data_IF_320068559010
#
_entry.id   IF_320068559010
#
_cell.length_a   1.000
_cell.length_b   1.000
_cell.length_c   1.000
_cell.angle_alpha   90.00
_cell.angle_beta   90.00
_cell.angle_gamma   90.00
#
_symmetry.space_group_name_H-M   'P 1'
#
loop_
_entity.id
_entity.type
_entity.pdbx_description
1 polymer ?
#
# COMPACT_ATOMS: atom_id res chain seq x y z
N UNK A 1 26.53 3.51 64.26
CA UNK A 1 25.71 2.36 63.35
C UNK A 1 25.43 3.02 62.02
N UNK A 2 26.43 3.30 60.97
CA UNK A 2 26.38 3.91 59.82
C UNK A 2 24.83 3.16 59.04
N UNK A 3 23.83 3.73 58.71
CA UNK A 3 23.27 2.64 57.42
C UNK A 3 23.59 3.36 56.16
N UNK A 4 24.05 2.70 55.05
CA UNK A 4 24.23 2.90 53.95
C UNK A 4 22.74 2.50 53.20
N UNK A 5 21.79 3.46 52.63
CA UNK A 5 21.07 3.23 52.12
C UNK A 5 21.33 3.28 50.76
N UNK A 6 21.04 1.44 49.85
CA UNK A 6 21.27 1.30 48.69
C UNK A 6 20.47 1.75 47.77
N UNK A 7 20.37 2.77 47.04
CA UNK A 7 19.41 3.14 46.09
C UNK A 7 20.08 2.12 44.81
N UNK A 8 18.92 1.23 44.09
CA UNK A 8 19.07 0.52 43.30
C UNK A 8 18.62 1.51 42.09
N UNK A 9 19.23 2.05 41.23
CA UNK A 9 18.68 2.70 39.93
C UNK A 9 18.20 1.52 39.10
N UNK A 10 17.15 1.48 39.25
CA UNK A 10 15.92 0.34 37.86
C UNK A 10 16.38 1.16 36.51
N UNK A 11 17.40 0.90 36.28
CA UNK A 11 17.42 1.57 33.82
C UNK A 11 16.32 0.80 33.54
N UNK A 12 15.29 1.46 32.96
CA UNK A 12 14.11 0.65 32.79
C UNK A 12 14.90 1.14 31.46
N UNK A 13 15.08 -0.18 30.26
CA UNK A 13 15.47 -0.13 29.00
C UNK A 13 13.97 -0.02 28.42
N UNK A 14 14.18 1.16 27.66
CA UNK A 14 12.72 1.42 26.79
C UNK A 14 13.36 0.49 25.46
N UNK A 15 13.35 -0.49 24.81
CA UNK A 15 12.99 -1.13 23.90
C UNK A 15 12.01 -0.09 22.53
N UNK A 16 13.16 0.77 22.24
CA UNK A 16 12.81 1.70 21.11
C UNK A 16 12.82 0.79 20.20
N UNK A 17 11.47 0.05 19.57
CA UNK A 17 11.25 -0.68 18.44
C UNK A 17 11.57 0.39 17.77
N UNK A 18 12.46 0.81 16.74
CA UNK A 18 12.36 1.51 15.56
C UNK A 18 11.65 1.46 14.99
N UNK A 19 10.81 1.68 14.02
CA UNK A 19 10.01 1.11 12.58
C UNK A 19 10.62 1.56 11.72
N UNK A 20 11.35 0.36 10.72
CA UNK A 20 11.73 0.49 9.58
C UNK A 20 11.55 1.53 8.62
N UNK A 21 11.83 2.81 8.43
CA UNK A 21 11.09 3.56 7.31
C UNK A 21 11.94 3.26 6.21
N UNK A 22 11.07 3.28 4.87
CA UNK A 22 11.77 2.96 3.55
C UNK A 22 11.70 3.61 2.94
N UNK A 23 12.13 4.38 2.13
CA UNK A 23 11.88 5.95 0.93
C UNK A 23 11.65 5.53 -0.14
N UNK A 24 10.64 6.00 -0.69
CA UNK A 24 9.75 5.89 -1.98
C UNK A 24 10.49 6.64 -3.01
N UNK A 25 11.31 5.45 -4.10
CA UNK A 25 11.79 5.64 -5.00
C UNK A 25 11.96 5.49 -6.16
N UNK A 26 10.21 4.91 -6.27
CA UNK A 26 9.91 4.63 -7.75
C UNK A 26 8.26 4.33 -7.60
N UNK A 27 7.43 4.63 -8.99
CA UNK A 27 6.13 4.04 -9.08
C UNK A 27 5.89 3.45 -10.08
N UNK A 28 5.71 2.39 -9.71
CA UNK A 28 5.43 1.80 -11.50
C UNK A 28 4.10 1.82 -12.39
N UNK A 29 2.78 1.52 -11.40
CA UNK A 29 1.53 1.91 -11.29
C UNK A 29 0.81 2.12 -10.16
N UNK A 30 -0.53 1.93 -9.85
CA UNK A 30 -1.52 2.34 -8.81
C UNK A 30 -1.35 1.73 -7.74
N UNK A 31 -0.16 0.29 -8.13
CA UNK A 31 -0.55 -0.44 -6.90
C UNK A 31 0.92 -1.35 -6.82
N UNK A 32 1.64 -1.13 -7.52
CA UNK A 32 3.49 -1.47 -7.37
C UNK A 32 4.33 -0.47 -7.52
N UNK A 33 5.56 -0.13 -6.45
CA UNK A 33 6.63 0.43 -6.32
C UNK A 33 7.68 -0.14 -5.70
N UNK A 34 9.06 1.09 -6.14
CA UNK A 34 10.27 0.59 -5.19
C UNK A 34 10.21 1.01 -4.20
N UNK A 35 10.90 0.55 -3.12
CA UNK A 35 11.29 1.31 -2.00
C UNK A 35 12.71 1.52 -2.00
N UNK A 36 13.44 1.90 -0.96
CA UNK A 36 14.94 2.01 -0.37
C UNK A 36 14.94 1.80 0.77
N UNK A 37 15.65 0.32 1.21
CA UNK A 37 16.19 0.35 2.71
C UNK A 37 16.83 1.53 3.25
N UNK A 38 17.12 1.19 4.66
CA UNK A 38 18.33 1.94 5.09
C UNK A 38 19.49 1.44 4.94
N UNK A 39 19.74 0.32 4.64
CA UNK A 39 20.82 -0.76 4.05
C UNK A 39 20.96 0.25 1.97
N UNK A 40 20.24 1.17 2.12
CA UNK A 40 20.25 1.68 0.46
C UNK A 40 19.73 0.02 -0.70
N UNK A 41 19.27 -0.75 -0.19
CA UNK A 41 18.36 -2.10 -1.23
C UNK A 41 17.39 -1.01 -1.55
N UNK A 42 17.50 -1.76 -3.11
CA UNK A 42 15.80 -1.63 -3.38
C UNK A 42 14.60 -2.99 -3.49
N UNK A 43 13.96 -2.53 -2.93
CA UNK A 43 12.71 -3.79 -2.87
C UNK A 43 11.65 -3.32 -3.44
N UNK A 44 11.16 -4.37 -3.98
CA UNK A 44 10.00 -3.93 -5.40
C UNK A 44 8.43 -4.55 -4.19
N UNK A 45 7.13 -3.45 -4.28
CA UNK A 45 6.58 -3.61 -3.30
C UNK A 45 5.10 -3.91 -4.43
N UNK A 46 4.63 -4.64 -3.65
CA UNK A 46 2.43 -4.90 -4.64
C UNK A 46 2.13 -4.61 -3.45
N UNK A 47 1.21 -3.47 -3.49
CA UNK A 47 0.09 -3.10 -2.74
C UNK A 47 -0.66 -4.38 -2.31
N UNK A 48 -1.03 -4.83 -0.85
CA UNK A 48 -1.34 -6.06 -0.46
C UNK A 48 -3.31 -5.71 -0.42
N UNK A 49 -3.63 -6.44 -0.87
CA UNK A 49 -5.65 -6.80 -0.89
C UNK A 49 -5.86 -5.41 -1.61
N UNK A 50 -5.45 -4.90 -2.63
CA UNK A 50 -5.76 -3.65 -3.78
C UNK A 50 -5.51 -4.55 -5.04
N UNK A 51 -6.44 -4.16 -6.11
CA UNK A 51 -5.90 -4.20 -7.98
C UNK A 51 -6.15 -2.52 -8.30
N UNK A 52 -5.38 -2.27 -8.71
CA UNK A 52 -5.71 -0.63 -9.91
C UNK A 52 -5.87 -1.19 -11.12
N UNK A 53 -5.83 -0.06 -11.99
CA UNK A 53 -6.14 -0.54 -13.57
C UNK A 53 -4.77 -0.12 -13.66
N UNK A 54 -4.06 -1.48 -14.84
CA UNK A 54 -3.13 -1.42 -15.24
C UNK A 54 -2.87 0.08 -16.25
N UNK A 55 -1.94 0.30 -16.51
CA UNK A 55 -1.28 1.43 -17.45
C UNK A 55 -1.97 1.57 -18.74
N UNK A 56 -2.07 0.89 -19.35
CA UNK A 56 -2.89 0.97 -20.40
C UNK A 56 -4.34 0.73 -20.85
N UNK A 57 -5.40 0.36 -19.27
CA UNK A 57 -6.50 0.78 -18.99
C UNK A 57 -6.72 1.92 -18.90
N UNK A 58 -8.63 2.52 -19.07
CA UNK A 58 -8.92 3.62 -18.31
C UNK A 58 -8.70 3.53 -17.14
N UNK A 59 -8.16 5.10 -16.83
CA UNK A 59 -7.26 5.90 -15.52
C UNK A 59 -6.20 4.80 -14.74
N UNK A 60 -5.67 3.79 -15.48
CA UNK A 60 -4.21 3.65 -15.07
C UNK A 60 -3.43 4.74 -14.91
N UNK A 61 -3.18 5.17 -15.70
CA UNK A 61 -1.73 6.76 -15.62
C UNK A 61 -2.78 7.52 -14.17
N UNK A 62 -3.85 7.74 -14.02
CA UNK A 62 -4.43 8.39 -12.97
C UNK A 62 -4.21 7.86 -12.05
N UNK A 63 -4.30 6.63 -11.47
CA UNK A 63 -4.20 5.47 -10.52
C UNK A 63 -2.47 5.60 -10.15
N UNK A 64 -1.71 5.56 -11.09
CA UNK A 64 -0.24 5.60 -11.00
C UNK A 64 0.04 7.43 -10.32
N UNK A 65 -0.32 8.34 -11.02
CA UNK A 65 -0.36 9.66 -10.50
C UNK A 65 -0.70 10.28 -9.15
N UNK A 66 -1.81 9.55 -9.22
CA UNK A 66 -2.84 9.53 -7.45
C UNK A 66 -1.40 9.31 -6.81
N UNK A 67 -1.14 8.22 -6.55
CA UNK A 67 -0.12 6.87 -5.92
C UNK A 67 0.85 7.87 -5.94
N UNK A 68 1.50 8.30 -6.72
CA UNK A 68 3.06 9.05 -7.16
C UNK A 68 2.39 10.13 -6.21
N UNK A 69 1.76 11.04 -5.84
CA UNK A 69 1.19 12.30 -5.52
C UNK A 69 1.11 12.00 -3.47
N UNK A 70 0.79 10.72 -3.75
CA UNK A 70 0.82 10.19 -1.82
C UNK A 70 1.62 10.18 -1.44
N UNK A 71 2.42 9.15 -1.88
CA UNK A 71 3.66 8.75 -1.42
C UNK A 71 5.51 8.96 -2.05
N UNK A 72 5.36 9.48 -3.49
CA UNK A 72 6.44 9.22 -4.08
C UNK A 72 7.40 10.49 -2.98
N UNK A 73 8.55 9.94 -3.28
CA UNK A 73 9.71 10.50 -2.24
C UNK A 73 9.65 10.75 -1.03
N UNK A 74 8.50 10.74 -0.34
CA UNK A 74 8.49 10.03 1.34
C UNK A 74 9.18 8.74 1.87
N UNK A 75 9.21 9.18 3.13
CA UNK A 75 9.70 7.54 3.91
C UNK A 75 8.03 6.84 4.09
N UNK A 76 7.83 5.74 4.25
CA UNK A 76 7.00 5.08 4.36
C UNK A 76 7.25 3.70 5.47
N UNK A 77 6.38 3.18 6.31
CA UNK A 77 6.85 2.06 6.98
C UNK A 77 5.79 0.83 6.27
N UNK A 78 6.27 -0.10 6.15
CA UNK A 78 5.74 -1.28 5.54
C UNK A 78 4.96 -2.10 7.06
N UNK A 79 3.84 -2.62 6.33
CA UNK A 79 3.45 -4.38 6.81
C UNK A 79 3.46 -5.34 5.91
N UNK A 80 4.57 -6.16 5.95
CA UNK A 80 4.80 -7.31 5.03
C UNK A 80 3.65 -8.52 5.63
N UNK A 81 2.99 -9.04 4.20
CA UNK A 81 1.73 -9.79 4.57
C UNK A 81 2.52 -11.14 3.45
N UNK A 82 3.69 -11.56 2.80
CA UNK A 82 4.06 -12.62 2.10
C UNK A 82 5.25 -11.84 0.98
N UNK A 83 4.99 -12.68 0.10
CA UNK A 83 5.51 -12.37 -1.83
C UNK A 83 4.71 -12.62 -2.70
N UNK A 84 4.41 -12.26 -4.21
CA UNK A 84 4.31 -13.00 -4.61
C UNK A 84 5.16 -13.85 -5.84
N UNK A 85 4.74 -14.25 -6.76
CA UNK A 85 5.84 -14.99 -7.56
C UNK A 85 6.28 -14.68 -8.92
N UNK A 86 6.52 -13.06 -8.77
CA UNK A 86 7.37 -12.40 -9.30
C UNK A 86 8.55 -11.83 -7.86
N UNK A 87 8.37 -11.93 -7.04
CA UNK A 87 9.56 -12.01 -6.32
C UNK A 87 9.32 -10.21 -5.67
N UNK A 88 7.88 -9.86 -5.36
CA UNK A 88 7.47 -8.31 -4.86
C UNK A 88 6.96 -8.82 -3.74
N UNK A 89 7.50 -7.70 -2.39
CA UNK A 89 6.84 -7.98 -1.39
C UNK A 89 5.25 -7.39 -1.15
N UNK A 90 4.56 -8.30 -0.85
CA UNK A 90 2.95 -8.25 -0.78
C UNK A 90 3.16 -7.42 0.61
N UNK A 91 2.50 -6.17 0.42
CA UNK A 91 2.49 -5.13 2.18
C UNK A 91 1.62 -4.30 2.14
N UNK A 92 0.99 -3.72 3.23
CA UNK A 92 0.38 -2.51 3.19
C UNK A 92 1.30 -1.50 3.54
N UNK A 93 1.30 -0.28 3.20
CA UNK A 93 1.78 1.03 3.09
C UNK A 93 1.23 1.73 3.88
N UNK A 94 2.00 2.70 4.96
CA UNK A 94 1.63 3.91 5.90
C UNK A 94 2.71 4.81 5.62
N UNK A 95 1.98 5.89 5.41
CA UNK A 95 2.55 7.22 5.59
C UNK A 95 1.86 7.58 6.96
N UNK A 96 2.94 7.62 7.73
CA UNK A 96 2.70 7.97 9.77
C UNK A 96 0.90 7.45 9.74
N UNK A 97 0.34 7.51 9.88
CA UNK A 97 -1.00 6.91 10.84
C UNK A 97 -1.58 6.80 9.25
N UNK A 98 -1.73 7.01 8.09
CA UNK A 98 -2.24 7.07 6.45
C UNK A 98 -2.42 5.39 6.61
N UNK A 99 -2.91 4.71 6.20
CA UNK A 99 -3.10 3.39 5.36
C UNK A 99 -3.32 3.79 3.73
N UNK A 100 -2.36 3.56 3.06
CA UNK A 100 -2.11 3.98 1.94
C UNK A 100 -2.60 3.23 0.65
N UNK A 101 -3.07 1.78 1.55
CA UNK A 101 -4.00 0.97 0.51
C UNK A 101 -5.11 1.60 0.51
N UNK A 102 -5.80 1.53 1.81
CA UNK A 102 -6.94 2.02 2.07
C UNK A 102 -7.35 3.64 1.08
N UNK A 103 -6.22 4.08 1.25
CA UNK A 103 -6.57 5.22 0.58
C UNK A 103 -6.59 5.27 -0.76
N UNK A 104 -6.00 4.37 -1.69
CA UNK A 104 -6.04 4.23 -2.99
C UNK A 104 -7.14 3.71 -3.87
N UNK A 105 -8.62 2.91 -2.96
CA UNK A 105 -9.42 2.43 -2.53
C UNK A 105 -10.49 3.84 -2.54
N UNK A 106 -10.70 4.26 -1.56
CA UNK A 106 -11.23 5.90 -1.38
C UNK A 106 -11.55 6.45 -2.17
N UNK A 107 -10.25 6.96 -2.23
CA UNK A 107 -9.99 7.59 -3.48
C UNK A 107 -10.81 7.37 -5.10
N UNK A 108 -10.91 6.08 -4.98
CA UNK A 108 -11.12 5.42 -5.95
C UNK A 108 -10.54 5.20 -7.25
N UNK A 109 -8.98 4.80 -6.99
CA UNK A 109 -7.88 4.70 -7.96
C UNK A 109 -7.85 3.19 -7.48
N UNK A 110 -8.45 2.28 -6.96
CA UNK A 110 -7.88 0.83 -6.80
C UNK A 110 -9.09 0.25 -6.68
N UNK A 111 -8.91 -1.01 -6.97
CA UNK A 111 -10.72 -1.97 -6.51
C UNK A 111 -9.68 -2.83 -5.31
N UNK A 112 -11.29 -3.44 -4.32
CA UNK A 112 -10.93 -4.19 -3.57
C UNK A 112 -10.49 -5.28 -4.14
N UNK A 113 -9.32 -5.95 -4.05
CA UNK A 113 -9.11 -7.50 -4.74
C UNK A 113 -9.58 -8.58 -3.60
N UNK A 114 -10.89 -8.53 -3.52
CA UNK A 114 -11.76 -9.46 -2.38
C UNK A 114 -11.44 -10.97 -2.98
N UNK A 115 -10.77 -11.64 -4.04
CA UNK A 115 -10.20 -12.81 -4.27
C UNK A 115 -8.86 -13.10 -3.09
N UNK A 116 -8.47 -12.19 -2.60
CA UNK A 116 -7.04 -12.19 -2.03
C UNK A 116 -6.89 -11.19 -0.73
N UNK A 117 -7.72 -10.64 -0.44
CA UNK A 117 -7.98 -9.94 0.91
C UNK A 117 -9.75 -10.13 1.28
N UNK A 118 -9.88 -10.03 2.28
CA UNK A 118 -11.17 -9.90 3.19
C UNK A 118 -11.42 -9.01 4.35
N UNK A 119 -10.36 -7.78 4.44
CA UNK A 119 -10.48 -7.02 4.45
C UNK A 119 -11.83 -6.50 4.51
N UNK A 120 -12.59 -5.67 5.49
CA UNK A 120 -14.01 -5.17 5.40
C UNK A 120 -13.81 -4.00 5.20
N UNK A 121 -12.89 -3.09 5.77
CA UNK A 121 -12.48 -1.66 5.83
C UNK A 121 -12.73 -1.53 4.27
N UNK A 122 -11.68 -2.48 3.51
CA UNK A 122 -11.42 -2.21 1.73
C UNK A 122 -12.88 -2.00 1.08
N UNK A 123 -13.52 -3.47 1.69
CA UNK A 123 -14.58 -3.49 0.62
C UNK A 123 -15.51 -2.06 1.08
N UNK A 124 -16.02 -1.78 2.65
CA UNK A 124 -17.14 -0.72 2.35
C UNK A 124 -16.28 0.58 2.06
N UNK A 125 -14.87 1.15 2.09
CA UNK A 125 -14.40 2.21 1.27
C UNK A 125 -14.82 1.64 -0.10
N UNK A 126 -14.49 0.44 -0.68
CA UNK A 126 -15.10 0.60 -2.42
C UNK A 126 -16.37 0.86 -2.48
N UNK A 127 -17.16 0.46 -1.50
CA UNK A 127 -18.48 0.78 -1.67
C UNK A 127 -19.05 1.87 -1.71
N UNK A 128 -18.49 2.47 -0.75
CA UNK A 128 -18.53 4.12 -0.60
C UNK A 128 -17.90 5.07 -1.68
N UNK A 129 -16.62 4.40 -2.28
CA UNK A 129 -16.41 5.26 -3.15
C UNK A 129 -17.17 5.05 -4.52
N UNK A 130 -17.87 3.72 -4.68
CA UNK A 130 -18.85 3.35 -5.89
C UNK A 130 -20.07 4.48 -5.46
N UNK A 131 -20.32 4.74 -4.39
CA UNK A 131 -21.84 5.28 -4.25
C UNK A 131 -21.09 7.67 -4.59
N UNK A 132 -20.22 7.77 -4.15
CA UNK A 132 -19.61 8.92 -4.38
C UNK A 132 -19.08 9.04 -5.62
N UNK A 133 -19.69 8.38 -6.77
CA UNK A 133 -18.68 8.06 -8.41
C UNK A 133 -17.19 8.48 -7.91
N UNK A 134 -16.17 7.99 -6.88
CA UNK A 134 -14.91 8.63 -6.97
C UNK A 134 -14.46 8.01 -7.97
N UNK A 135 -13.39 8.93 -8.17
CA UNK A 135 -12.15 8.23 -9.45
C UNK A 135 -12.81 7.56 -10.80
N UNK A 136 -12.28 6.29 -10.92
CA UNK A 136 -12.70 5.03 -11.73
C UNK A 136 -13.94 5.45 -11.47
N UNK A 137 -14.80 5.14 -10.70
CA UNK A 137 -16.44 4.89 -10.57
C UNK A 137 -17.23 6.28 -11.02
N UNK A 138 -16.26 7.09 -12.09
CA UNK A 138 -17.60 7.98 -12.18
C UNK A 138 -17.42 7.23 -14.15
N UNK A 139 -16.72 6.06 -14.32
CA UNK A 139 -17.55 5.27 -15.36
C UNK A 139 -18.44 4.83 -15.28
N UNK A 140 -19.21 4.34 -16.42
CA UNK A 140 -20.68 3.63 -16.32
C UNK A 140 -20.52 2.19 -16.22
N UNK A 141 -19.38 1.52 -17.04
CA UNK A 141 -18.98 0.80 -16.71
C UNK A 141 -17.14 0.60 -16.55
N UNK A 142 -17.35 0.32 -15.48
CA UNK A 142 -15.33 0.57 -15.29
C UNK A 142 -15.27 -1.26 -14.95
N UNK A 143 -14.03 -1.76 -16.23
CA UNK A 143 -13.70 -3.04 -15.97
C UNK A 143 -12.65 -3.05 -14.69
N UNK A 144 -13.01 -3.90 -14.21
CA UNK A 144 -12.03 -4.51 -13.21
C UNK A 144 -10.46 -5.16 -13.90
N UNK A 145 -9.26 -4.71 -13.26
CA UNK A 145 -7.86 -5.06 -13.70
C UNK A 145 -7.91 -6.33 -13.93
N UNK A 146 -8.37 -7.45 -13.11
CA UNK A 146 -8.11 -8.90 -13.89
C UNK A 146 -9.18 -9.63 -14.65
N UNK A 147 -10.24 -8.24 -14.83
CA UNK A 147 -10.89 -8.87 -16.42
C UNK A 147 -10.15 -8.20 -17.34
N UNK A 148 -9.80 -7.44 -17.37
CA UNK A 148 -9.01 -6.29 -18.18
C UNK A 148 -7.90 -7.62 -18.23
N UNK A 149 -7.06 -7.94 -17.65
CA UNK A 149 -5.93 -8.79 -17.86
C UNK A 149 -6.64 -9.57 -18.79
N UNK A 150 -7.68 -10.75 -18.23
CA UNK A 150 -8.19 -12.24 -18.71
C UNK A 150 -8.30 -11.70 -20.52
N UNK A 151 -8.96 -10.39 -20.70
CA UNK A 151 -9.65 -10.51 -21.66
C UNK A 151 -8.18 -10.07 -22.98
N UNK A 152 -7.13 -9.50 -22.35
CA UNK A 152 -5.92 -9.23 -23.13
C UNK A 152 -5.17 -10.62 -23.90
N UNK A 153 -5.42 -11.54 -22.74
CA UNK A 153 -4.89 -12.91 -22.87
C UNK A 153 -5.52 -13.58 -24.05
N UNK A 154 -6.76 -13.43 -24.55
CA UNK A 154 -8.04 -14.24 -25.33
C UNK A 154 -7.54 -13.79 -26.63
N UNK A 155 -6.98 -12.48 -26.88
CA UNK A 155 -6.37 -11.91 -28.07
C UNK A 155 -5.54 -12.15 -28.66
N UNK A 156 -4.48 -12.41 -28.18
CA UNK A 156 -2.77 -13.15 -28.57
C UNK A 156 -3.42 -14.32 -29.21
#
# INVERSE_FOLDING_TARGET
MKNILFIALLFSATNCFGEDFFRVVGIHDGDSITVLSVEKKQIKIRLEGIDAPELKQAFGSRAKEHLSSLIMGKDVTLIVKGEDLYKRSLSKIFLGAQDVNLTMISDGFAWHYSKYSKDKKFAEAEAQAKIKKKGLWVDQNPVAPWDYRSNQKVKR
#
